data_IF_309183341807
#
_entry.id   IF_309183341807
#
_cell.length_a   1.000
_cell.length_b   1.000
_cell.length_c   1.000
_cell.angle_alpha   90.00
_cell.angle_beta   90.00
_cell.angle_gamma   90.00
#
_symmetry.space_group_name_H-M   'P 1'
#
loop_
_entity.id
_entity.type
_entity.pdbx_description
1 polymer ?
#
# COMPACT_ATOMS: atom_id res chain seq x y z
N UNK A 1 20.13 23.41 42.53
CA UNK A 1 19.58 22.28 42.17
C UNK A 1 18.09 22.25 41.73
N UNK A 2 18.00 22.17 40.27
CA UNK A 2 16.85 23.14 39.65
C UNK A 2 16.73 21.63 38.61
N UNK A 3 15.47 21.78 38.61
CA UNK A 3 14.31 20.78 37.37
C UNK A 3 14.91 19.32 36.97
N UNK A 4 14.66 18.36 37.68
CA UNK A 4 14.40 17.00 36.63
C UNK A 4 13.15 16.00 37.84
N UNK A 5 12.46 16.89 37.99
CA UNK A 5 11.00 16.53 38.30
C UNK A 5 10.30 17.19 37.64
N UNK A 6 9.94 16.59 36.08
CA UNK A 6 8.79 16.47 35.06
C UNK A 6 9.25 15.76 33.70
N UNK A 7 8.94 14.07 33.88
CA UNK A 7 9.00 13.83 32.64
C UNK A 7 8.26 12.34 33.07
N UNK A 8 6.95 13.10 33.54
CA UNK A 8 5.69 11.94 33.18
C UNK A 8 5.00 12.61 31.92
N UNK A 9 5.30 12.03 30.99
CA UNK A 9 4.40 12.80 29.73
C UNK A 9 3.94 11.30 28.97
N UNK A 10 2.28 10.95 29.55
CA UNK A 10 1.29 10.94 28.40
C UNK A 10 1.69 9.60 26.92
N UNK A 11 1.76 8.19 27.76
CA UNK A 11 1.43 7.29 26.80
C UNK A 11 -0.10 7.21 26.45
N UNK A 12 -0.75 8.51 25.89
CA UNK A 12 -1.98 8.32 25.14
C UNK A 12 -2.25 7.18 23.73
N UNK A 13 -3.08 6.41 25.03
CA UNK A 13 -2.95 5.09 24.06
C UNK A 13 -4.23 5.63 23.25
N UNK A 14 -4.11 5.09 21.73
CA UNK A 14 -4.61 5.35 20.33
C UNK A 14 -5.37 4.06 20.24
N UNK A 15 -6.39 4.14 21.40
CA UNK A 15 -7.79 3.48 20.58
C UNK A 15 -8.41 4.32 19.54
N UNK A 16 -8.01 3.88 18.15
CA UNK A 16 -8.50 3.97 17.03
C UNK A 16 -9.13 3.21 16.89
N UNK A 17 -10.53 3.16 16.72
CA UNK A 17 -11.95 2.95 16.71
C UNK A 17 -11.87 2.01 15.53
N UNK A 18 -12.25 0.32 16.06
CA UNK A 18 -12.40 -0.99 15.69
C UNK A 18 -13.66 -1.02 15.52
N UNK A 19 -13.88 -0.50 14.12
CA UNK A 19 -14.94 -0.60 13.51
C UNK A 19 -15.32 -1.96 12.68
N UNK A 20 -15.85 -2.76 13.11
CA UNK A 20 -16.12 -4.00 12.63
C UNK A 20 -15.63 -4.58 11.76
N UNK A 21 -14.50 -5.03 11.41
CA UNK A 21 -13.77 -5.74 10.47
C UNK A 21 -13.99 -7.52 10.36
N UNK A 22 -15.24 -7.29 11.14
CA UNK A 22 -15.89 -9.05 10.83
C UNK A 22 -16.94 -8.81 9.69
N UNK A 23 -16.53 -9.60 8.45
CA UNK A 23 -16.93 -9.96 7.67
C UNK A 23 -16.69 -9.54 5.88
N UNK A 24 -15.89 -8.86 6.23
CA UNK A 24 -15.50 -8.48 5.05
C UNK A 24 -14.75 -9.50 3.75
N UNK A 25 -14.93 -10.01 3.15
CA UNK A 25 -14.23 -11.10 2.15
C UNK A 25 -13.45 -10.13 1.35
N UNK A 26 -12.08 -10.46 1.05
CA UNK A 26 -11.05 -9.76 0.24
C UNK A 26 -11.81 -9.82 -1.24
N UNK A 27 -11.90 -8.61 -1.61
CA UNK A 27 -12.23 -8.33 -3.22
C UNK A 27 -11.41 -8.86 -4.66
N UNK A 28 -11.96 -9.21 -5.35
CA UNK A 28 -10.80 -9.39 -6.54
C UNK A 28 -11.12 -7.81 -7.47
N UNK A 29 -10.28 -7.26 -7.48
CA UNK A 29 -10.84 -5.98 -8.36
C UNK A 29 -10.29 -5.89 -9.32
N UNK A 30 -10.26 -6.50 -10.23
CA UNK A 30 -9.83 -7.59 -11.89
C UNK A 30 -10.84 -8.05 -12.56
N UNK A 31 -11.71 -8.94 -11.45
CA UNK A 31 -13.37 -9.07 -11.68
C UNK A 31 -14.07 -7.72 -11.61
N UNK A 32 -14.01 -7.41 -11.44
CA UNK A 32 -15.17 -6.52 -10.65
C UNK A 32 -15.11 -5.19 -12.03
N UNK A 33 -16.42 -4.58 -12.17
CA UNK A 33 -16.63 -3.72 -12.73
C UNK A 33 -16.31 -2.21 -12.39
N UNK A 34 -16.57 -1.09 -12.78
CA UNK A 34 -16.07 0.77 -12.10
C UNK A 34 -17.10 0.52 -11.12
N UNK A 35 -18.09 -0.42 -11.13
CA UNK A 35 -19.88 0.42 -10.88
C UNK A 35 -19.58 -0.34 -9.39
N UNK A 36 -19.54 -1.58 -9.94
CA UNK A 36 -19.76 -2.76 -8.55
C UNK A 36 -18.30 -2.50 -7.32
N UNK A 37 -16.93 -1.28 -8.07
CA UNK A 37 -15.66 -1.23 -7.28
C UNK A 37 -16.22 0.04 -6.52
N UNK A 38 -17.01 0.74 -7.25
CA UNK A 38 -18.03 1.71 -6.43
C UNK A 38 -18.76 2.06 -5.16
N UNK A 39 -19.60 0.68 -5.29
CA UNK A 39 -20.62 0.29 -4.66
C UNK A 39 -20.27 -0.60 -3.27
N UNK A 40 -19.32 -1.27 -3.70
CA UNK A 40 -17.79 -1.51 -2.98
C UNK A 40 -17.66 -0.91 -2.07
N UNK A 41 -16.75 0.07 -2.55
CA UNK A 41 -15.96 0.82 -1.93
C UNK A 41 -16.71 2.08 -0.85
N UNK A 42 -17.89 2.38 -1.31
CA UNK A 42 -19.09 2.61 -0.57
C UNK A 42 -19.72 2.44 1.12
N UNK A 43 -19.26 1.23 1.09
CA UNK A 43 -19.44 0.25 2.32
C UNK A 43 -17.96 0.39 3.59
N UNK A 44 -16.76 0.84 2.53
CA UNK A 44 -15.92 1.14 3.40
C UNK A 44 -15.07 2.51 3.85
N UNK A 45 -14.11 2.71 4.75
CA UNK A 45 -13.33 3.88 4.51
C UNK A 45 -12.41 3.60 3.76
N UNK A 46 -11.81 5.15 3.59
CA UNK A 46 -10.69 4.96 2.41
C UNK A 46 -9.72 4.33 2.75
N UNK A 47 -9.28 4.20 4.08
CA UNK A 47 -7.72 3.73 4.61
C UNK A 47 -7.86 2.23 4.75
N UNK A 48 -9.55 1.76 4.60
CA UNK A 48 -9.57 0.62 4.59
C UNK A 48 -8.95 -0.59 3.99
N UNK A 49 -8.00 -1.44 4.69
CA UNK A 49 -7.35 -2.36 3.53
C UNK A 49 -7.53 -3.03 2.80
N UNK A 50 -9.18 -3.32 2.64
CA UNK A 50 -9.89 -3.42 1.52
C UNK A 50 -10.35 -2.99 0.38
N UNK A 51 -10.38 -1.38 0.89
CA UNK A 51 -10.63 -0.08 -0.07
C UNK A 51 -9.96 -0.17 -1.85
N UNK A 52 -10.76 -0.46 -2.42
CA UNK A 52 -10.20 -0.51 -3.71
C UNK A 52 -9.30 0.69 -4.61
N UNK A 53 -8.54 0.67 -5.20
CA UNK A 53 -7.76 1.95 -5.73
C UNK A 53 -7.29 1.42 -6.84
N UNK A 54 -8.18 2.34 -8.00
CA UNK A 54 -7.70 2.04 -9.34
C UNK A 54 -7.02 3.37 -9.83
N UNK A 55 -5.40 3.14 -10.11
CA UNK A 55 -4.22 4.04 -10.73
C UNK A 55 -4.19 4.22 -12.02
N UNK A 56 -4.43 4.93 -12.63
CA UNK A 56 -3.99 5.39 -14.37
C UNK A 56 -2.89 5.31 -14.71
N UNK A 57 -2.20 4.43 -15.46
CA UNK A 57 -1.34 4.49 -16.13
C UNK A 57 -1.51 4.65 -17.79
N UNK A 58 -0.17 5.37 -18.21
CA UNK A 58 0.14 5.20 -19.55
C UNK A 58 0.77 4.25 -20.44
N UNK A 59 0.40 3.56 -21.16
CA UNK A 59 -0.04 2.56 -22.58
C UNK A 59 1.71 2.83 -22.73
N UNK A 60 3.00 2.22 -22.57
CA UNK A 60 3.67 2.59 -23.21
C UNK A 60 4.16 1.96 -24.85
N UNK A 61 4.20 2.84 -25.33
CA UNK A 61 4.15 2.81 -27.19
C UNK A 61 2.91 3.73 -27.53
N UNK A 62 1.85 4.33 -26.76
CA UNK A 62 0.81 4.68 -27.63
C UNK A 62 0.73 6.15 -26.33
N UNK A 63 0.62 7.64 -27.34
CA UNK A 63 0.46 8.58 -26.06
C UNK A 63 -0.93 9.09 -25.99
N UNK A 64 -2.00 8.00 -26.51
CA UNK A 64 -3.44 8.36 -26.60
C UNK A 64 -3.51 7.64 -25.29
N UNK A 65 -3.04 6.16 -25.52
CA UNK A 65 -4.05 4.63 -24.70
C UNK A 65 -3.84 4.95 -23.42
N UNK A 66 -4.52 4.42 -22.37
CA UNK A 66 -4.68 4.30 -21.10
C UNK A 66 -4.64 3.51 -20.83
N UNK A 67 -4.21 2.72 -19.66
CA UNK A 67 -4.18 1.77 -18.92
C UNK A 67 -4.68 1.83 -17.51
N UNK A 68 -5.53 0.71 -16.69
CA UNK A 68 -6.21 1.22 -15.48
C UNK A 68 -5.69 -0.01 -14.69
N UNK A 69 -4.98 0.16 -13.33
CA UNK A 69 -4.57 -0.59 -12.40
C UNK A 69 -5.75 -0.86 -11.26
N UNK A 70 -5.99 -1.55 -11.13
CA UNK A 70 -7.27 -1.40 -9.56
C UNK A 70 -6.49 -2.61 -8.98
N UNK A 71 -6.16 -1.97 -7.67
CA UNK A 71 -5.81 -2.92 -6.36
C UNK A 71 -6.38 -2.66 -5.10
N UNK A 72 -6.47 -3.49 -4.12
CA UNK A 72 -6.71 -3.28 -2.93
C UNK A 72 -5.92 -2.18 -2.06
N UNK A 73 -5.99 -1.60 -1.03
CA UNK A 73 -4.89 -0.87 -0.27
C UNK A 73 -3.81 -1.58 0.19
N UNK A 74 -3.92 -2.74 0.79
CA UNK A 74 -2.89 -3.83 1.06
C UNK A 74 -2.21 -4.22 0.12
N UNK A 75 -2.89 -4.78 -1.05
CA UNK A 75 -2.06 -4.92 -2.29
C UNK A 75 -0.93 -4.22 -3.15
N UNK A 76 -1.47 -3.01 -2.79
CA UNK A 76 -0.75 -1.40 -3.26
C UNK A 76 0.26 -1.43 -1.97
N UNK A 77 -0.01 -1.90 -1.21
CA UNK A 77 1.25 -1.78 -0.13
C UNK A 77 2.28 -2.88 -0.14
N UNK A 78 2.03 -3.96 -0.59
CA UNK A 78 2.14 -4.94 -0.92
C UNK A 78 3.31 -5.12 -2.27
N UNK A 79 2.67 -4.39 -3.38
CA UNK A 79 2.87 -4.16 -4.19
C UNK A 79 4.41 -3.25 -4.16
N UNK A 80 3.91 -2.12 -3.56
CA UNK A 80 5.26 -0.96 -3.42
C UNK A 80 6.56 -1.64 -2.36
N UNK A 81 6.44 -2.40 -1.23
CA UNK A 81 7.12 -2.92 -0.33
C UNK A 81 7.98 -4.47 -1.17
N UNK A 82 7.61 -5.28 -1.77
CA UNK A 82 8.23 -5.55 -2.61
C UNK A 82 9.03 -5.14 -3.87
N UNK A 83 7.83 -4.19 -4.59
CA UNK A 83 9.08 -3.51 -5.68
C UNK A 83 10.22 -2.73 -5.15
N UNK A 84 10.37 -2.80 -4.06
CA UNK A 84 11.65 -1.76 -2.76
C UNK A 84 12.34 -2.88 -2.84
N UNK A 85 11.86 -3.85 -2.24
CA UNK A 85 12.90 -4.48 -2.04
C UNK A 85 13.85 -5.26 -3.05
N UNK A 86 12.99 -5.53 -4.57
CA UNK A 86 13.57 -5.94 -5.52
C UNK A 86 14.43 -5.32 -6.14
N UNK A 87 14.75 -4.02 -6.02
CA UNK A 87 15.38 -2.97 -6.71
C UNK A 87 16.84 -3.01 -5.61
N UNK A 88 16.72 -3.38 -4.52
CA UNK A 88 17.63 -3.16 -3.76
C UNK A 88 18.34 -4.27 -3.56
N UNK A 89 17.71 -5.79 -3.76
CA UNK A 89 18.36 -7.42 -4.05
C UNK A 89 18.69 -6.87 -5.51
N UNK A 90 18.88 -5.87 -6.37
CA UNK A 90 18.97 -5.86 -7.82
C UNK A 90 20.43 -5.49 -7.81
N UNK A 91 20.31 -3.78 -6.90
CA UNK A 91 21.62 -3.31 -6.62
C UNK A 91 22.66 -4.30 -6.15
N UNK A 92 22.45 -5.09 -5.08
CA UNK A 92 23.26 -6.09 -4.14
C UNK A 92 23.67 -6.58 -5.51
N UNK A 93 22.99 -7.42 -5.87
CA UNK A 93 23.74 -8.47 -6.85
C UNK A 93 24.29 -8.08 -7.81
N UNK A 94 24.31 -6.59 -8.54
CA UNK A 94 25.26 -6.52 -9.48
C UNK A 94 26.73 -5.52 -8.87
N UNK A 95 26.22 -5.25 -7.56
CA UNK A 95 27.83 -4.54 -6.57
C UNK A 95 28.65 -5.62 -6.28
N UNK A 96 27.81 -6.62 -5.72
CA UNK A 96 28.60 -8.41 -5.06
C UNK A 96 29.24 -8.67 -6.24
N UNK A 97 28.68 -8.62 -7.79
CA UNK A 97 29.51 -9.54 -8.63
C UNK A 97 30.39 -8.47 -9.40
N UNK A 98 30.60 -7.10 -9.27
CA UNK A 98 31.40 -6.64 -9.59
C UNK A 98 32.82 -6.03 -8.74
N UNK A 99 32.31 -6.69 -7.49
CA UNK A 99 33.81 -6.43 -6.63
C UNK A 99 34.36 -7.81 -6.44
N UNK A 100 34.15 -9.37 -6.96
CA UNK A 100 34.58 -10.65 -6.98
C UNK A 100 34.97 -10.70 -8.62
N UNK A 101 36.16 -9.74 -8.72
CA UNK A 101 37.28 -9.80 -9.89
C UNK A 101 38.53 -9.69 -9.04
N UNK A 102 39.19 -10.78 -8.70
CA UNK A 102 40.60 -11.37 -8.40
C UNK A 102 41.51 -11.94 -9.17
#
# INVERSE_FOLDING_TARGET
>A
MSLLASMILLIASDAAAQTDLASVTEPNPKAMSQKEIREFNAKLSREHPFYIRCVKSDETGSIARKTFSCRTNQQWKLAHDTGNQNARGTVESMTSKATVTN
#
